data_IF_195034167569
#
_entry.id   IF_195034167569
#
_cell.length_a   1.000
_cell.length_b   1.000
_cell.length_c   1.000
_cell.angle_alpha   90.00
_cell.angle_beta   90.00
_cell.angle_gamma   90.00
#
_symmetry.space_group_name_H-M   'P 1'
#
loop_
_entity.id
_entity.type
_entity.pdbx_description
1 polymer ?
#
# COMPACT_ATOMS: atom_id res chain seq x y z
N UNK A 1 -31.23 -31.21 -45.50
CA UNK A 1 -30.84 -29.37 -45.13
C UNK A 1 -31.44 -29.22 -44.21
N UNK A 2 -32.01 -29.27 -43.59
CA UNK A 2 -33.04 -29.10 -42.26
C UNK A 2 -32.53 -29.03 -41.28
N UNK A 3 -31.78 -30.42 -41.06
CA UNK A 3 -30.76 -30.95 -39.77
C UNK A 3 -30.06 -30.05 -39.88
N UNK A 4 -29.23 -29.90 -40.55
CA UNK A 4 -27.90 -28.78 -40.56
C UNK A 4 -28.12 -27.66 -40.22
N UNK A 5 -29.08 -27.21 -40.88
CA UNK A 5 -29.39 -25.82 -40.47
C UNK A 5 -29.72 -25.54 -38.91
N UNK A 6 -30.45 -26.49 -38.39
CA UNK A 6 -31.08 -26.37 -37.16
C UNK A 6 -30.20 -26.52 -35.87
N UNK A 7 -29.12 -27.60 -36.56
CA UNK A 7 -28.01 -27.86 -35.48
C UNK A 7 -26.77 -27.06 -35.44
N UNK A 8 -26.38 -26.16 -36.15
CA UNK A 8 -26.06 -24.92 -36.72
C UNK A 8 -26.42 -23.66 -35.77
N UNK A 9 -27.65 -23.19 -35.78
CA UNK A 9 -28.35 -22.31 -35.53
C UNK A 9 -28.23 -22.78 -33.73
N UNK A 10 -28.51 -23.99 -33.13
CA UNK A 10 -28.37 -24.09 -31.68
C UNK A 10 -26.84 -24.18 -31.39
N UNK A 11 -26.03 -24.55 -32.22
CA UNK A 11 -24.69 -24.31 -31.71
C UNK A 11 -24.44 -22.58 -31.77
N UNK A 12 -24.38 -21.49 -32.44
CA UNK A 12 -24.36 -20.35 -32.47
C UNK A 12 -25.18 -20.20 -31.13
N UNK A 13 -26.78 -20.45 -31.09
CA UNK A 13 -26.76 -20.33 -29.68
C UNK A 13 -26.26 -20.03 -28.40
N UNK A 14 -25.37 -21.62 -28.21
CA UNK A 14 -24.94 -21.91 -27.33
C UNK A 14 -23.70 -20.97 -27.02
N UNK A 15 -22.89 -20.98 -28.05
CA UNK A 15 -21.93 -19.83 -28.41
C UNK A 15 -22.22 -18.19 -28.00
N UNK A 16 -23.17 -17.75 -28.40
CA UNK A 16 -23.69 -16.77 -27.64
C UNK A 16 -23.87 -16.60 -26.32
N UNK A 17 -25.17 -17.61 -25.81
CA UNK A 17 -25.03 -17.63 -24.20
C UNK A 17 -23.70 -18.28 -23.38
N UNK A 18 -22.87 -18.85 -23.87
CA UNK A 18 -21.90 -18.85 -23.36
C UNK A 18 -20.61 -17.56 -23.24
N UNK A 19 -21.12 -16.75 -24.20
CA UNK A 19 -20.22 -15.41 -24.58
C UNK A 19 -20.67 -14.45 -23.50
N UNK A 20 -21.89 -14.21 -23.70
CA UNK A 20 -22.86 -13.71 -22.28
C UNK A 20 -22.39 -13.84 -21.14
N UNK A 21 -22.62 -15.23 -20.70
CA UNK A 21 -22.30 -15.66 -18.88
C UNK A 21 -20.06 -15.52 -18.57
N UNK A 22 -19.74 -15.31 -19.90
CA UNK A 22 -18.16 -15.26 -19.82
C UNK A 22 -17.83 -13.59 -19.87
N UNK A 23 -18.61 -12.60 -20.76
CA UNK A 23 -18.37 -11.28 -19.98
C UNK A 23 -19.15 -10.65 -19.03
N UNK A 24 -20.44 -11.42 -19.03
CA UNK A 24 -20.79 -11.06 -17.37
C UNK A 24 -19.77 -11.46 -15.69
N UNK A 25 -19.09 -12.90 -16.31
CA UNK A 25 -18.30 -12.91 -15.43
C UNK A 25 -16.95 -12.35 -15.18
N UNK A 26 -16.45 -11.55 -16.07
CA UNK A 26 -15.62 -11.14 -16.88
C UNK A 26 -15.85 -9.35 -16.23
N UNK A 27 -17.00 -9.05 -16.27
CA UNK A 27 -17.81 -7.59 -15.54
C UNK A 27 -17.34 -7.72 -13.74
N UNK A 28 -18.06 -9.16 -13.38
CA UNK A 28 -18.29 -9.52 -11.84
C UNK A 28 -17.14 -9.44 -11.30
N UNK A 29 -15.92 -9.85 -11.99
CA UNK A 29 -14.57 -10.12 -11.48
C UNK A 29 -13.88 -8.68 -11.55
N UNK A 30 -14.14 -8.45 -12.34
CA UNK A 30 -13.44 -6.98 -13.03
C UNK A 30 -13.89 -5.66 -11.60
N UNK A 31 -15.44 -5.81 -11.11
CA UNK A 31 -15.48 -4.86 -10.37
C UNK A 31 -15.64 -3.47 -10.90
N UNK A 32 -16.31 -2.47 -10.13
CA UNK A 32 -16.52 -1.25 -10.26
C UNK A 32 -15.16 -0.81 -10.12
N UNK A 33 -14.84 0.73 -10.88
CA UNK A 33 -13.51 1.72 -10.62
C UNK A 33 -12.65 2.34 -9.33
N UNK A 34 -12.17 2.43 -9.05
CA UNK A 34 -11.69 3.01 -8.05
C UNK A 34 -12.45 4.55 -7.44
N UNK A 35 -13.17 5.04 -8.29
CA UNK A 35 -13.36 6.25 -7.90
C UNK A 35 -15.59 6.22 -7.94
N UNK A 36 -16.25 4.78 -8.40
CA UNK A 36 -17.49 4.86 -8.58
C UNK A 36 -18.22 4.65 -7.57
N UNK A 37 -17.46 4.80 -5.95
CA UNK A 37 -18.41 4.89 -4.71
C UNK A 37 -18.53 6.59 -4.72
N UNK A 38 -18.14 7.79 -5.32
CA UNK A 38 -18.20 9.17 -5.78
C UNK A 38 -20.05 9.15 -6.45
N UNK A 39 -20.19 8.28 -7.25
CA UNK A 39 -21.51 8.57 -8.14
C UNK A 39 -21.78 9.83 -8.71
N UNK A 40 -20.37 10.59 -8.69
CA UNK A 40 -20.76 11.99 -9.89
C UNK A 40 -20.51 11.33 -11.27
N UNK A 41 -19.76 12.31 -11.80
CA UNK A 41 -19.99 12.55 -13.51
C UNK A 41 -18.53 12.78 -13.98
N UNK A 42 -17.53 11.82 -14.41
CA UNK A 42 -16.26 11.56 -14.91
C UNK A 42 -16.50 12.76 -15.97
N UNK A 43 -15.30 13.33 -16.51
CA UNK A 43 -15.32 14.46 -17.31
C UNK A 43 -13.56 14.28 -17.88
N UNK A 44 -13.12 14.71 -18.77
CA UNK A 44 -11.96 14.74 -19.49
C UNK A 44 -11.38 16.12 -18.58
N UNK A 45 -10.21 16.00 -18.24
CA UNK A 45 -9.18 16.96 -17.78
C UNK A 45 -9.52 18.59 -18.16
N UNK A 46 -9.65 18.43 -19.86
CA UNK A 46 -9.96 19.60 -20.23
C UNK A 46 -10.90 20.52 -20.24
N UNK A 47 -11.78 19.61 -19.76
CA UNK A 47 -13.34 19.57 -19.71
C UNK A 47 -13.93 20.31 -18.09
N UNK A 48 -12.97 19.91 -17.02
CA UNK A 48 -13.24 20.71 -15.46
C UNK A 48 -12.23 21.54 -15.45
N UNK A 49 -13.74 22.67 -14.49
CA UNK A 49 -13.58 24.07 -14.58
C UNK A 49 -12.92 24.61 -13.61
N UNK A 50 -12.83 23.91 -12.60
CA UNK A 50 -12.65 24.13 -11.44
C UNK A 50 -10.81 24.29 -11.35
N UNK A 51 -9.78 23.93 -12.32
CA UNK A 51 -8.84 23.47 -12.51
C UNK A 51 -8.15 22.37 -12.28
N UNK A 52 -6.80 22.10 -12.67
CA UNK A 52 -6.05 20.58 -12.95
C UNK A 52 -6.00 20.29 -11.80
N UNK A 53 -6.35 19.14 -11.26
CA UNK A 53 -6.41 18.04 -10.01
C UNK A 53 -4.57 17.63 -10.36
N UNK A 54 -4.30 17.49 -11.35
CA UNK A 54 -2.81 16.80 -12.03
C UNK A 54 -1.76 17.40 -11.61
N UNK A 55 -0.28 17.13 -11.78
CA UNK A 55 0.55 17.89 -11.65
C UNK A 55 1.05 17.63 -10.05
N UNK A 56 1.82 19.13 -9.83
CA UNK A 56 1.89 19.15 -8.01
C UNK A 56 1.42 19.94 -7.61
N UNK A 57 1.71 20.10 -6.32
CA UNK A 57 1.38 21.01 -5.26
C UNK A 57 1.07 22.02 -5.97
N UNK A 58 -0.42 23.22 -5.72
CA UNK A 58 -0.39 24.39 -5.85
C UNK A 58 0.76 25.31 -5.76
N UNK A 59 1.69 25.06 -4.31
CA UNK A 59 2.57 25.80 -3.90
C UNK A 59 4.24 25.80 -4.16
N UNK A 60 4.05 24.90 -5.27
CA UNK A 60 4.91 24.09 -6.29
C UNK A 60 4.91 25.12 -7.99
N UNK A 61 4.07 25.44 -8.26
CA UNK A 61 3.33 26.16 -9.80
C UNK A 61 4.39 26.55 -10.07
N UNK A 62 5.80 27.13 -10.07
CA UNK A 62 6.68 27.84 -10.55
C UNK A 62 8.39 26.78 -10.39
N UNK A 63 7.90 25.33 -10.02
CA UNK A 63 8.55 24.41 -9.78
C UNK A 63 9.37 23.74 -11.12
N UNK A 64 10.54 23.55 -11.33
CA UNK A 64 11.07 23.32 -12.65
C UNK A 64 10.67 22.00 -13.47
N UNK A 65 10.97 21.16 -14.28
CA UNK A 65 10.33 20.03 -14.65
C UNK A 65 11.15 19.10 -13.57
N UNK A 66 12.58 18.75 -13.53
CA UNK A 66 13.28 18.35 -12.72
C UNK A 66 12.23 18.46 -11.14
N UNK A 67 12.24 19.18 -10.39
CA UNK A 67 11.54 19.68 -9.00
C UNK A 67 10.06 18.67 -8.75
N UNK A 68 9.64 19.05 -10.31
CA UNK A 68 8.55 18.51 -10.49
C UNK A 68 8.49 16.95 -10.33
N UNK A 69 9.30 16.66 -11.47
CA UNK A 69 9.94 15.11 -11.38
C UNK A 69 10.06 14.53 -9.74
N UNK A 70 11.24 15.10 -9.61
CA UNK A 70 11.51 14.40 -7.93
C UNK A 70 10.40 14.31 -7.47
N UNK A 71 9.40 15.42 -7.00
CA UNK A 71 8.07 15.75 -6.14
C UNK A 71 7.67 14.40 -6.54
N UNK A 72 6.80 13.91 -7.55
CA UNK A 72 5.69 12.80 -8.39
C UNK A 72 6.73 11.76 -7.96
N UNK A 73 7.82 11.63 -8.02
CA UNK A 73 8.78 10.63 -7.90
C UNK A 73 8.16 10.25 -6.89
N UNK A 74 8.43 10.74 -5.53
CA UNK A 74 7.99 10.85 -3.99
C UNK A 74 7.08 10.01 -3.75
N UNK A 75 6.37 11.31 -4.23
CA UNK A 75 4.53 11.05 -4.10
C UNK A 75 4.22 9.67 -4.84
N UNK A 76 4.96 9.39 -5.53
CA UNK A 76 4.87 7.68 -6.22
C UNK A 76 5.51 6.45 -5.49
N UNK A 77 6.49 7.15 -4.81
CA UNK A 77 7.19 6.18 -3.65
C UNK A 77 7.94 5.58 -4.28
N UNK A 78 8.65 5.75 -5.37
CA UNK A 78 9.49 4.96 -6.28
C UNK A 78 10.35 4.18 -5.42
N UNK A 79 11.10 4.85 -4.42
CA UNK A 79 12.11 4.77 -3.83
C UNK A 79 11.67 3.06 -3.08
N UNK A 80 10.76 3.35 -1.91
CA UNK A 80 10.74 2.14 -1.20
C UNK A 80 11.19 0.45 -1.90
N UNK A 81 10.35 0.73 -3.29
CA UNK A 81 10.16 -0.46 -3.95
C UNK A 81 11.38 -0.38 -5.01
N UNK A 82 11.81 0.12 -5.53
CA UNK A 82 13.24 0.43 -6.15
C UNK A 82 14.23 0.70 -5.41
N UNK A 83 14.43 0.24 -4.25
CA UNK A 83 15.61 0.48 -3.32
C UNK A 83 16.00 -1.22 -2.52
N UNK A 84 16.54 -1.73 -2.77
CA UNK A 84 17.21 -2.52 -1.83
C UNK A 84 17.59 -2.44 -0.49
N UNK A 85 17.21 -3.29 0.44
CA UNK A 85 17.99 -2.75 2.22
C UNK A 85 19.26 -2.51 1.89
N UNK A 86 19.82 -1.78 2.18
CA UNK A 86 21.07 -1.47 2.05
C UNK A 86 21.68 -0.83 0.99
N UNK A 87 21.16 -0.91 -0.01
CA UNK A 87 21.14 -0.80 -1.61
C UNK A 87 21.11 0.69 -1.72
N UNK A 88 22.02 0.93 -3.28
CA UNK A 88 21.84 2.53 -3.83
C UNK A 88 20.03 2.45 -4.68
N UNK A 89 19.73 4.03 -3.94
CA UNK A 89 18.73 4.38 -4.46
C UNK A 89 18.42 4.33 -5.97
N UNK A 90 16.95 3.83 -5.99
CA UNK A 90 16.25 3.41 -7.24
C UNK A 90 17.67 2.08 -8.15
N UNK A 91 18.38 1.40 -7.16
CA UNK A 91 19.08 0.65 -8.12
C UNK A 91 18.19 -0.91 -8.66
N UNK A 92 16.98 -0.70 -7.76
CA UNK A 92 16.24 -1.65 -7.47
C UNK A 92 16.93 -3.34 -6.42
N UNK A 93 16.43 -4.16 -6.56
CA UNK A 93 16.71 -5.46 -5.98
C UNK A 93 16.43 -6.02 -4.99
N UNK A 94 15.08 -5.10 -4.32
CA UNK A 94 13.92 -5.21 -3.31
C UNK A 94 13.39 -6.42 -3.96
N UNK A 95 13.30 -7.08 -2.49
CA UNK A 95 12.33 -8.64 -2.64
C UNK A 95 11.47 -9.03 -2.13
N UNK A 96 10.65 -8.50 -3.32
CA UNK A 96 8.90 -9.47 -2.82
C UNK A 96 8.73 -10.54 -2.75
N UNK A 97 8.93 -11.03 -1.51
CA UNK A 97 8.50 -12.40 -1.34
C UNK A 97 6.86 -12.69 -1.40
N UNK A 98 6.29 -13.80 -2.17
CA UNK A 98 5.11 -14.04 -2.36
C UNK A 98 5.13 -15.63 -1.83
N UNK A 99 4.13 -16.48 -1.49
CA UNK A 99 3.84 -17.57 -1.80
C UNK A 99 3.97 -18.40 -2.99
N UNK A 100 4.34 -17.90 -3.85
CA UNK A 100 4.46 -19.02 -5.19
C UNK A 100 5.80 -18.19 -5.44
N UNK A 101 6.80 -17.90 -4.81
CA UNK A 101 8.07 -17.44 -5.21
C UNK A 101 8.75 -15.78 -4.93
N UNK A 102 9.74 -15.65 -5.33
CA UNK A 102 10.50 -14.43 -4.81
C UNK A 102 10.43 -13.35 -6.70
N UNK A 103 9.70 -12.21 -6.62
CA UNK A 103 10.21 -11.41 -7.42
C UNK A 103 10.99 -10.32 -7.12
N UNK A 104 12.13 -10.00 -8.02
CA UNK A 104 12.70 -8.49 -7.18
C UNK A 104 12.64 -7.24 -8.03
N UNK A 105 12.33 -6.11 -7.89
CA UNK A 105 12.27 -4.39 -8.60
C UNK A 105 13.67 -4.64 -9.30
N UNK A 106 13.23 -3.79 -10.63
CA UNK A 106 13.87 -3.33 -11.32
C UNK A 106 14.98 -2.47 -10.75
N UNK A 107 15.96 -1.95 -11.69
CA UNK A 107 16.56 -0.42 -11.45
C UNK A 107 15.77 0.35 -12.82
N UNK A 108 15.85 1.10 -11.88
CA UNK A 108 15.14 2.32 -12.30
C UNK A 108 16.03 3.28 -12.99
N UNK A 109 17.42 3.47 -12.71
CA UNK A 109 18.44 4.10 -12.42
C UNK A 109 18.49 4.90 -14.23
N UNK A 110 19.24 6.01 -14.64
CA UNK A 110 19.30 5.81 -15.80
C UNK A 110 20.70 5.15 -16.61
N UNK A 111 20.91 4.08 -16.05
CA UNK A 111 21.78 2.95 -16.68
C UNK A 111 21.22 2.70 -18.12
N UNK A 112 22.43 2.47 -18.94
CA UNK A 112 22.24 2.23 -19.89
C UNK A 112 21.89 0.21 -20.24
N UNK A 113 22.54 -0.43 -19.47
CA UNK A 113 22.46 -1.94 -19.53
C UNK A 113 21.83 -2.45 -18.44
N UNK A 114 21.76 -1.64 -17.37
CA UNK A 114 20.78 -2.30 -16.25
C UNK A 114 19.61 -2.24 -15.91
N UNK A 115 19.38 -0.46 -16.29
CA UNK A 115 18.23 0.33 -15.64
C UNK A 115 17.68 0.78 -16.78
N UNK A 116 16.46 1.90 -17.08
CA UNK A 116 15.75 2.42 -17.99
C UNK A 116 16.47 3.59 -18.91
N UNK A 117 17.86 3.40 -18.46
CA UNK A 117 18.45 4.84 -19.83
C UNK A 117 18.43 4.48 -20.94
N UNK A 118 17.65 3.26 -21.82
CA UNK A 118 17.28 3.28 -23.14
C UNK A 118 15.56 3.40 -23.28
N UNK A 119 15.08 4.10 -22.08
CA UNK A 119 13.84 4.16 -22.42
C UNK A 119 13.41 5.14 -23.17
N UNK A 120 12.70 5.07 -24.14
CA UNK A 120 12.18 6.49 -24.90
C UNK A 120 11.21 6.56 -23.54
N UNK A 121 10.26 8.29 -24.46
CA UNK A 121 8.73 8.80 -23.38
C UNK A 121 7.90 7.68 -23.74
N UNK A 122 7.56 6.65 -24.37
CA UNK A 122 6.53 5.95 -25.34
C UNK A 122 6.85 4.99 -24.41
N UNK A 123 7.90 4.51 -24.36
CA UNK A 123 8.40 2.94 -23.48
C UNK A 123 8.11 3.14 -22.02
N UNK A 124 8.47 4.69 -22.20
CA UNK A 124 8.47 4.70 -19.81
C UNK A 124 6.49 4.98 -20.22
N UNK A 125 5.88 5.23 -20.56
CA UNK A 125 4.24 5.63 -20.40
C UNK A 125 3.94 4.52 -20.72
N UNK A 126 4.32 3.23 -21.83
CA UNK A 126 3.59 2.14 -21.72
C UNK A 126 4.43 0.87 -20.54
N UNK A 127 5.37 1.30 -19.36
CA UNK A 127 5.62 0.57 -18.82
C UNK A 127 5.21 1.28 -17.56
N UNK A 128 4.81 2.82 -17.44
CA UNK A 128 3.77 3.01 -15.98
C UNK A 128 2.48 2.72 -16.32
N UNK A 129 2.14 2.95 -17.45
CA UNK A 129 0.41 3.10 -17.85
C UNK A 129 0.13 1.31 -18.57
N UNK A 130 0.40 1.30 -18.69
CA UNK A 130 0.37 -0.69 -19.64
C UNK A 130 0.79 -1.57 -19.01
N UNK A 131 1.92 -1.62 -17.76
CA UNK A 131 2.79 -2.84 -17.42
C UNK A 131 3.83 -3.30 -19.02
N UNK A 132 4.19 -2.76 -19.20
CA UNK A 132 4.67 -2.89 -21.16
C UNK A 132 6.22 -2.49 -21.14
N UNK A 133 7.38 -4.06 -20.43
CA UNK A 133 8.69 -2.89 -20.72
C UNK A 133 8.55 -2.66 -22.19
N UNK A 134 10.52 -2.57 -22.33
CA UNK A 134 10.88 -1.76 -23.38
C UNK A 134 11.39 -2.95 -24.60
N UNK A 135 11.24 -4.24 -23.93
CA UNK A 135 11.12 -5.43 -24.60
C UNK A 135 10.04 -6.11 -25.07
N UNK A 136 8.87 -5.44 -24.70
CA UNK A 136 7.84 -6.12 -24.52
C UNK A 136 7.23 -6.55 -23.82
N UNK A 137 7.93 -7.15 -22.68
CA UNK A 137 7.46 -8.20 -21.70
C UNK A 137 7.07 -7.47 -20.53
N UNK A 138 5.86 -8.22 -20.23
CA UNK A 138 4.61 -7.77 -19.45
C UNK A 138 5.04 -7.80 -18.05
N UNK A 139 4.66 -6.69 -17.62
CA UNK A 139 5.35 -6.59 -16.01
C UNK A 139 4.31 -7.35 -14.94
N UNK A 140 4.91 -7.34 -13.99
CA UNK A 140 3.96 -8.58 -12.93
C UNK A 140 3.05 -7.05 -11.80
N UNK A 141 1.81 -7.39 -11.61
CA UNK A 141 1.15 -5.77 -11.17
C UNK A 141 1.63 -5.94 -9.52
N UNK A 142 3.43 -6.42 -8.95
CA UNK A 142 3.46 -5.97 -7.83
C UNK A 142 4.00 -4.84 -8.07
N UNK A 143 4.75 -4.13 -9.54
CA UNK A 143 4.76 -2.59 -10.14
C UNK A 143 3.01 -2.43 -10.27
N UNK A 144 2.61 -1.29 -9.59
CA UNK A 144 1.26 -1.23 -9.53
C UNK A 144 0.63 0.04 -10.47
N UNK A 145 0.68 -0.11 -11.83
CA UNK A 145 0.81 -0.03 -13.11
C UNK A 145 -0.61 0.15 -13.19
N UNK A 146 -1.83 -0.68 -12.69
CA UNK A 146 -3.10 -0.57 -12.56
C UNK A 146 -3.82 0.72 -11.82
N UNK A 147 -2.75 1.39 -11.35
CA UNK A 147 -2.81 2.54 -10.11
C UNK A 147 -2.17 3.95 -11.29
N UNK A 148 -1.27 3.44 -11.55
CA UNK A 148 -0.20 4.03 -12.15
C UNK A 148 -0.94 4.69 -13.62
N UNK A 149 -1.43 4.15 -14.02
CA UNK A 149 -2.31 3.88 -15.42
C UNK A 149 -3.35 5.29 -15.31
N UNK A 150 -3.69 5.73 -13.93
CA UNK A 150 -4.35 7.14 -13.68
C UNK A 150 -3.70 7.93 -13.68
N UNK A 151 -1.58 8.68 -13.41
CA UNK A 151 -0.96 9.73 -13.31
C UNK A 151 -1.22 9.91 -15.18
N UNK A 152 -1.23 11.07 -15.08
CA UNK A 152 -1.02 11.73 -16.49
C UNK A 152 -0.10 11.96 -16.95
N UNK A 153 0.05 11.92 -18.66
CA UNK A 153 1.29 11.66 -19.11
C UNK A 153 2.31 12.32 -19.27
N UNK A 154 1.38 14.03 -18.61
CA UNK A 154 2.93 14.93 -18.59
C UNK A 154 3.22 14.97 -16.84
N UNK A 155 2.54 14.02 -16.27
CA UNK A 155 3.67 13.70 -14.64
C UNK A 155 4.58 12.81 -15.09
N UNK A 156 3.62 11.70 -15.44
CA UNK A 156 4.75 10.25 -16.01
C UNK A 156 6.32 10.57 -16.38
N UNK A 157 5.79 11.69 -17.65
CA UNK A 157 7.33 12.23 -18.56
C UNK A 157 7.71 13.31 -17.27
N UNK A 158 7.50 13.85 -16.68
CA UNK A 158 8.22 14.95 -15.54
C UNK A 158 9.21 13.71 -14.44
N UNK A 159 8.06 12.62 -14.23
CA UNK A 159 8.80 11.45 -13.12
C UNK A 159 9.88 10.92 -14.27
N UNK A 160 9.92 10.25 -15.09
CA UNK A 160 10.95 9.97 -16.30
C UNK A 160 12.45 11.38 -16.32
N UNK A 161 11.77 12.66 -15.92
CA UNK A 161 12.80 13.72 -16.25
C UNK A 161 13.79 13.51 -15.26
N UNK A 162 13.17 13.61 -14.27
CA UNK A 162 13.94 13.20 -12.55
C UNK A 162 14.93 12.02 -12.74
N UNK A 163 14.27 10.60 -12.76
CA UNK A 163 14.81 9.57 -12.94
C UNK A 163 16.06 9.10 -13.89
N UNK A 164 16.01 10.31 -14.86
CA UNK A 164 16.90 10.60 -15.94
C UNK A 164 18.08 11.24 -15.83
N UNK A 165 18.14 12.34 -14.34
CA UNK A 165 18.89 13.41 -14.23
C UNK A 165 19.86 12.48 -13.10
N UNK A 166 19.14 11.29 -12.32
CA UNK A 166 20.19 10.48 -11.63
C UNK A 166 21.19 9.99 -11.45
N UNK A 167 22.01 10.06 -10.85
CA UNK A 167 23.44 9.26 -11.25
C UNK A 167 23.04 7.68 -11.85
N UNK A 168 23.53 7.13 -12.83
CA UNK A 168 23.56 5.88 -13.60
C UNK A 168 24.34 5.01 -12.37
N UNK A 169 23.62 3.76 -12.44
CA UNK A 169 23.86 3.01 -11.12
C UNK A 169 23.99 1.61 -11.81
N UNK A 170 25.20 0.53 -12.45
CA UNK A 170 24.67 -0.81 -12.86
C UNK A 170 24.69 -1.22 -11.66
N UNK A 171 23.48 -2.49 -11.83
CA UNK A 171 23.34 -3.04 -11.13
C UNK A 171 22.78 -4.50 -11.15
N UNK A 172 23.57 -5.86 -10.96
CA UNK A 172 23.25 -6.66 -11.89
C UNK A 172 22.05 -7.55 -10.80
N UNK A 173 20.84 -7.69 -10.66
CA UNK A 173 19.88 -8.39 -9.31
C UNK A 173 19.44 -9.74 -9.80
N UNK A 174 19.00 -10.36 -9.01
CA UNK A 174 18.62 -11.80 -9.06
C UNK A 174 17.81 -11.93 -9.78
N UNK A 175 17.64 -13.17 -10.39
CA UNK A 175 16.54 -13.64 -11.32
C UNK A 175 15.06 -13.89 -10.33
N UNK A 176 13.78 -13.54 -10.94
CA UNK A 176 12.86 -13.86 -10.30
C UNK A 176 12.51 -15.22 -10.37
N UNK A 177 12.32 -16.06 -8.95
CA UNK A 177 12.00 -17.52 -8.44
C UNK A 177 10.65 -18.11 -8.54
N UNK A 178 9.79 -17.29 -9.42
CA UNK A 178 8.80 -17.57 -9.60
C UNK A 178 7.69 -19.46 -10.07
N UNK A 179 7.52 -19.89 -9.35
CA UNK A 179 6.63 -21.58 -9.79
C UNK A 179 5.81 -21.37 -10.78
N UNK A 180 5.21 -22.09 -11.50
CA UNK A 180 4.89 -22.82 -12.55
C UNK A 180 3.27 -22.53 -11.97
N UNK A 181 2.21 -21.65 -12.48
CA UNK A 181 2.15 -21.28 -13.35
C UNK A 181 2.51 -19.44 -13.49
N UNK A 182 2.78 -19.23 -12.20
CA UNK A 182 2.77 -17.80 -11.78
C UNK A 182 4.24 -17.30 -12.47
N UNK A 183 5.16 -17.84 -12.83
CA UNK A 183 6.59 -17.79 -13.75
C UNK A 183 5.78 -17.52 -15.38
N UNK A 184 5.00 -17.46 -15.97
CA UNK A 184 4.30 -17.62 -17.19
C UNK A 184 3.71 -16.14 -17.60
N UNK A 185 4.82 -15.47 -17.97
CA UNK A 185 5.06 -13.95 -17.75
C UNK A 185 3.88 -13.20 -19.25
N UNK A 186 3.78 -14.12 -20.29
CA UNK A 186 2.70 -13.96 -21.32
C UNK A 186 1.21 -13.46 -20.70
N UNK A 187 0.72 -14.60 -19.66
CA UNK A 187 -0.30 -14.31 -18.73
C UNK A 187 -0.64 -13.04 -18.73
N UNK A 188 0.11 -12.10 -18.90
CA UNK A 188 -0.18 -11.43 -17.58
C UNK A 188 -0.88 -9.86 -18.73
N UNK A 189 -0.60 -10.55 -20.15
CA UNK A 189 -1.46 -9.81 -21.15
C UNK A 189 -3.06 -10.00 -20.88
N UNK A 190 -3.76 -10.99 -20.44
CA UNK A 190 -5.08 -11.69 -20.35
C UNK A 190 -5.48 -10.68 -18.68
N UNK A 191 -4.27 -10.78 -18.06
CA UNK A 191 -4.74 -10.35 -16.81
C UNK A 191 -5.21 -9.14 -17.07
N UNK A 192 -3.92 -7.88 -17.42
CA UNK A 192 -4.17 -6.59 -17.79
C UNK A 192 -5.17 -6.24 -18.82
N UNK A 193 -5.56 -6.62 -19.67
CA UNK A 193 -6.81 -6.33 -20.80
C UNK A 193 -7.97 -6.60 -19.87
N UNK A 194 -8.34 -7.41 -18.58
CA UNK A 194 -9.71 -7.42 -17.57
C UNK A 194 -8.91 -6.53 -16.71
N UNK A 195 -8.10 -6.02 -16.13
CA UNK A 195 -7.66 -5.44 -14.72
C UNK A 195 -7.06 -4.34 -14.94
N UNK A 196 -6.26 -3.75 -16.04
CA UNK A 196 -5.89 -2.45 -16.55
C UNK A 196 -6.77 -1.97 -17.32
N UNK A 197 -7.29 -0.41 -16.76
CA UNK A 197 -8.40 0.31 -17.70
C UNK A 197 -7.55 0.75 -18.67
N UNK A 198 -6.30 1.07 -18.81
CA UNK A 198 -5.23 1.83 -19.74
C UNK A 198 -6.16 3.26 -19.55
N UNK A 199 -6.28 3.69 -18.52
CA UNK A 199 -7.15 5.16 -18.89
C UNK A 199 -6.21 6.12 -17.77
N UNK A 200 -6.21 7.46 -18.28
CA UNK A 200 -5.75 8.45 -17.40
C UNK A 200 -6.70 9.50 -16.37
N UNK A 201 -6.44 9.53 -15.23
CA UNK A 201 -7.34 10.34 -14.13
C UNK A 201 -8.27 11.29 -14.81
N UNK A 202 -9.53 11.28 -14.57
CA UNK A 202 -10.43 11.61 -14.98
C UNK A 202 -11.62 12.82 -13.65
N UNK A 203 -11.00 13.73 -13.64
CA UNK A 203 -11.86 14.51 -12.48
C UNK A 203 -13.58 14.10 -12.67
N UNK A 204 -14.07 14.52 -11.46
CA UNK A 204 -15.38 14.01 -11.26
C UNK A 204 -15.79 15.89 -10.90
N UNK A 205 -16.81 15.81 -11.97
CA UNK A 205 -17.53 17.26 -12.10
C UNK A 205 -18.41 17.69 -11.16
N UNK A 206 -18.91 16.79 -10.42
CA UNK A 206 -20.32 17.23 -9.26
C UNK A 206 -18.60 17.39 -7.82
N UNK A 207 -17.10 16.97 -8.01
CA UNK A 207 -16.00 17.29 -6.84
C UNK A 207 -15.46 18.76 -6.68
N UNK A 208 -14.87 18.94 -5.63
CA UNK A 208 -14.39 20.51 -5.45
C UNK A 208 -12.58 19.63 -5.99
N UNK A 209 -12.06 21.08 -6.26
CA UNK A 209 -10.49 20.49 -6.97
C UNK A 209 -9.74 19.85 -6.04
N UNK A 210 -10.28 20.41 -4.53
CA UNK A 210 -9.40 19.53 -3.29
C UNK A 210 -9.72 18.49 -3.31
N UNK A 211 -11.00 18.14 -3.70
CA UNK A 211 -11.40 16.57 -3.33
C UNK A 211 -10.97 15.93 -4.73
N UNK A 212 -10.54 15.97 -6.13
CA UNK A 212 -10.21 15.61 -7.10
C UNK A 212 -8.54 15.93 -6.97
N UNK A 213 -8.15 16.27 -6.12
CA UNK A 213 -6.30 16.79 -6.04
C UNK A 213 -6.18 15.07 -5.09
N UNK A 214 -7.12 15.06 -4.18
CA UNK A 214 -6.93 13.93 -2.86
C UNK A 214 -7.09 12.39 -3.97
N UNK A 215 -8.13 12.47 -4.96
CA UNK A 215 -8.32 11.36 -5.28
C UNK A 215 -7.02 11.01 -6.69
N UNK A 216 -6.32 11.33 -7.22
CA UNK A 216 -5.60 11.85 -8.19
C UNK A 216 -4.07 11.31 -7.10
N UNK A 217 -3.99 12.30 -6.06
CA UNK A 217 -2.88 11.48 -5.32
C UNK A 217 -3.16 10.16 -4.72
N UNK A 218 -4.09 9.76 -3.99
CA UNK A 218 -4.89 8.31 -3.21
C UNK A 218 -4.72 7.31 -4.17
N UNK A 219 -4.97 7.67 -5.28
CA UNK A 219 -5.59 6.52 -6.52
C UNK A 219 -4.76 6.21 -7.65
N UNK A 220 -3.34 7.18 -7.82
CA UNK A 220 -2.70 7.32 -9.25
C UNK A 220 -1.23 7.34 -8.53
N UNK A 221 -0.98 8.30 -7.66
CA UNK A 221 0.08 8.88 -7.29
C UNK A 221 0.88 7.58 -5.91
N UNK A 222 -0.12 7.54 -4.94
CA UNK A 222 0.13 7.13 -3.52
C UNK A 222 -0.15 5.69 -3.70
N UNK A 223 -0.82 5.39 -4.48
CA UNK A 223 -1.46 4.08 -4.84
C UNK A 223 -2.13 3.55 -3.64
N UNK A 224 -2.81 4.19 -2.32
CA UNK A 224 -3.29 3.77 -1.22
C UNK A 224 -3.99 2.50 -1.48
N UNK A 225 -4.91 1.68 -2.37
CA UNK A 225 -5.68 0.70 -2.88
C UNK A 225 -4.76 -0.22 -2.35
N UNK A 226 -3.66 -0.44 -3.23
CA UNK A 226 -2.59 -1.73 -3.45
C UNK A 226 -2.29 -2.41 -1.98
N UNK A 227 -2.19 -1.67 -0.76
CA UNK A 227 -1.54 -2.13 0.68
C UNK A 227 -3.60 -1.77 1.17
N UNK A 228 -4.25 -1.23 1.03
CA UNK A 228 -5.29 -1.07 1.95
C UNK A 228 -6.49 -1.45 1.54
N UNK A 229 -6.87 -2.11 0.02
CA UNK A 229 -7.92 -2.20 -0.64
C UNK A 229 -8.03 -4.06 -0.50
N UNK A 230 -8.83 -5.04 -0.43
CA UNK A 230 -8.51 -6.59 -0.41
C UNK A 230 -8.51 -6.77 -1.85
N UNK A 231 -7.95 -8.05 -1.91
CA UNK A 231 -7.72 -8.60 -3.58
C UNK A 231 -9.06 -9.53 -3.74
N UNK A 232 -9.62 -9.39 -5.12
CA UNK A 232 -10.54 -10.44 -5.62
C UNK A 232 -9.56 -11.58 -6.11
N UNK A 233 -10.13 -12.67 -6.29
CA UNK A 233 -9.77 -14.02 -6.72
C UNK A 233 -8.70 -13.72 -8.40
N UNK A 234 -8.93 -12.49 -9.08
CA UNK A 234 -7.59 -12.46 -10.03
C UNK A 234 -6.54 -11.61 -9.45
N UNK A 235 -6.35 -11.33 -7.95
CA UNK A 235 -5.36 -10.89 -7.49
C UNK A 235 -5.24 -9.54 -7.73
N UNK A 236 -6.74 -9.13 -8.28
CA UNK A 236 -6.64 -7.51 -8.63
C UNK A 236 -7.21 -6.85 -7.51
N UNK A 237 -8.00 -5.40 -7.59
CA UNK A 237 -8.39 -4.67 -6.04
C UNK A 237 -9.50 -4.78 -6.24
N UNK A 238 -10.16 -5.18 -5.07
CA UNK A 238 -11.37 -5.59 -4.52
C UNK A 238 -12.20 -4.03 -4.61
N UNK A 239 -12.55 -3.21 -5.25
CA UNK A 239 -13.33 -1.73 -5.25
C UNK A 239 -14.33 -1.95 -4.56
N UNK A 240 -15.27 -3.31 -4.65
CA UNK A 240 -16.72 -3.47 -3.67
C UNK A 240 -15.70 -3.05 -2.73
N UNK A 241 -14.73 -3.14 -2.05
CA UNK A 241 -14.42 -3.12 -0.60
C UNK A 241 -13.67 -1.94 -0.44
N UNK A 242 -13.48 -1.27 -1.36
CA UNK A 242 -12.36 -0.02 -1.21
C UNK A 242 -12.07 0.34 0.16
N UNK A 243 -10.53 0.13 0.26
CA UNK A 243 -10.21 0.27 1.52
C UNK A 243 -10.45 0.09 3.22
N UNK A 244 -10.77 -1.31 3.06
CA UNK A 244 -11.71 -2.08 4.37
C UNK A 244 -10.52 -2.46 4.66
N UNK A 245 -9.08 -2.47 4.26
CA UNK A 245 -8.04 -2.89 5.11
C UNK A 245 -7.87 -4.44 4.45
N UNK A 246 -6.43 -5.04 4.09
CA UNK A 246 -5.67 -6.17 3.65
C UNK A 246 -4.56 -6.52 3.99
N UNK A 247 -4.28 -7.97 3.72
CA UNK A 247 -2.70 -8.66 4.16
C UNK A 247 -2.05 -7.63 2.82
N UNK A 248 -0.98 -7.58 3.74
CA UNK A 248 0.53 -7.16 2.76
C UNK A 248 1.67 -8.17 3.34
N UNK A 249 2.67 -8.75 2.73
CA UNK A 249 3.74 -9.10 2.91
C UNK A 249 4.31 -9.53 4.61
N UNK A 250 2.99 -9.94 4.72
CA UNK A 250 2.74 -10.10 6.23
C UNK A 250 2.23 -9.09 7.20
N UNK A 251 2.22 -8.21 6.92
CA UNK A 251 1.51 -7.10 7.56
C UNK A 251 0.36 -6.74 7.83
N UNK A 252 -0.69 -6.43 8.29
CA UNK A 252 -2.07 -6.00 8.30
C UNK A 252 -2.46 -4.44 7.38
N UNK A 253 -2.82 -3.72 6.80
CA UNK A 253 -2.86 -2.72 6.04
C UNK A 253 -4.39 -2.92 6.61
N UNK A 254 -4.66 -1.89 7.65
CA UNK A 254 -5.97 -1.73 8.26
C UNK A 254 -7.01 -0.56 7.64
N UNK A 255 -8.41 -0.60 7.83
CA UNK A 255 -9.18 0.05 6.88
C UNK A 255 -8.64 1.60 7.55
N UNK A 256 -8.89 2.37 5.90
CA UNK A 256 -8.80 3.39 5.69
C UNK A 256 -10.15 4.36 4.98
N UNK A 257 -11.37 3.40 5.41
CA UNK A 257 -12.08 3.88 4.60
C UNK A 257 -13.49 4.69 6.30
N UNK A 258 -14.44 5.45 6.01
CA UNK A 258 -15.12 6.14 6.66
C UNK A 258 -15.87 5.43 7.59
N UNK A 259 -15.50 4.85 7.70
CA UNK A 259 -16.06 3.26 9.13
C UNK A 259 -15.23 3.98 10.58
N UNK A 260 -16.25 4.51 11.47
CA UNK A 260 -16.78 4.76 12.83
C UNK A 260 -15.75 4.02 13.35
N UNK A 261 -15.74 2.58 13.42
CA UNK A 261 -15.71 1.76 14.50
C UNK A 261 -14.63 1.04 13.82
N UNK A 262 -13.98 0.89 12.79
CA UNK A 262 -12.27 0.29 12.28
C UNK A 262 -11.86 1.04 11.66
N UNK A 263 -12.42 2.11 10.71
CA UNK A 263 -11.61 3.39 9.72
C UNK A 263 -11.32 4.45 10.63
N UNK A 264 -11.47 5.58 9.54
CA UNK A 264 -10.89 6.78 9.93
C UNK A 264 -11.63 7.19 10.54
N UNK A 265 -13.21 6.92 10.22
CA UNK A 265 -14.33 7.61 10.58
C UNK A 265 -14.75 8.52 12.10
N UNK A 266 -13.75 7.95 13.04
CA UNK A 266 -13.65 8.65 14.78
C UNK A 266 -12.33 9.37 14.44
N UNK A 267 -11.20 9.05 13.96
CA UNK A 267 -10.35 10.23 13.68
C UNK A 267 -10.32 11.82 13.26
N UNK A 268 -9.66 12.78 13.74
CA UNK A 268 -10.04 14.14 13.32
C UNK A 268 -9.11 14.06 12.11
N UNK A 269 -9.59 15.33 11.09
CA UNK A 269 -8.88 15.42 9.75
C UNK A 269 -7.21 15.49 10.65
N UNK A 270 -6.67 16.25 11.11
CA UNK A 270 -5.62 16.60 11.61
C UNK A 270 -5.11 15.17 12.06
N UNK A 271 -5.23 14.47 13.16
CA UNK A 271 -5.12 12.94 12.99
C UNK A 271 -4.63 12.86 12.22
N UNK A 272 -5.53 12.10 10.72
CA UNK A 272 -5.21 11.78 9.41
C UNK A 272 -3.94 12.80 9.05
N UNK A 273 -3.86 14.06 9.04
CA UNK A 273 -2.87 14.87 8.26
C UNK A 273 -1.43 14.92 9.05
N UNK A 274 -1.37 14.33 10.47
CA UNK A 274 -0.18 14.03 11.48
C UNK A 274 0.24 12.72 11.04
N UNK A 275 -1.13 11.83 11.04
CA UNK A 275 -0.34 10.00 10.97
C UNK A 275 0.45 9.72 9.50
N UNK A 276 -0.53 10.73 8.29
CA UNK A 276 0.47 10.94 7.10
C UNK A 276 1.45 11.76 6.75
N UNK A 277 1.68 12.69 7.50
CA UNK A 277 2.97 13.42 7.32
C UNK A 277 3.95 13.12 8.78
N UNK A 278 4.14 12.72 9.80
CA UNK A 278 4.94 12.57 10.67
C UNK A 278 4.68 10.83 11.16
N UNK A 279 3.55 10.31 10.49
CA UNK A 279 4.07 8.62 10.64
C UNK A 279 3.02 8.36 12.22
N UNK A 280 2.43 9.76 12.94
CA UNK A 280 1.81 8.93 14.24
C UNK A 280 0.73 9.93 14.31
N UNK A 281 -0.25 9.21 15.11
CA UNK A 281 -1.27 10.56 15.60
C UNK A 281 -1.78 9.93 17.61
N UNK A 282 -1.91 10.95 18.16
CA UNK A 282 -2.20 10.57 19.15
C UNK A 282 -3.68 9.36 19.62
N UNK A 283 -3.34 8.33 20.60
CA UNK A 283 -4.63 7.76 20.25
C UNK A 283 -4.69 6.92 19.51
N UNK A 284 -3.84 7.14 18.37
CA UNK A 284 -4.22 6.68 17.42
C UNK A 284 -2.91 4.86 16.57
N UNK A 285 -1.65 5.67 17.13
CA UNK A 285 0.00 5.06 17.29
C UNK A 285 0.80 5.45 16.41
N UNK A 286 1.72 4.25 15.55
CA UNK A 286 2.97 4.65 14.87
C UNK A 286 2.81 4.21 13.77
N UNK A 287 3.17 4.48 12.65
CA UNK A 287 3.38 3.92 11.67
C UNK A 287 4.70 2.72 11.45
N UNK A 288 4.32 2.06 10.89
CA UNK A 288 5.61 0.81 11.16
C UNK A 288 5.89 -0.04 9.85
N UNK A 289 6.87 -0.47 9.40
CA UNK A 289 6.80 -1.39 8.28
C UNK A 289 7.01 -0.67 7.07
N UNK A 290 6.17 -1.53 6.26
CA UNK A 290 6.04 -0.71 5.01
C UNK A 290 5.18 0.57 4.72
N UNK A 291 3.96 0.94 6.11
CA UNK A 291 2.82 2.15 5.91
C UNK A 291 4.23 3.09 6.81
N UNK A 292 5.33 2.66 7.72
CA UNK A 292 6.47 3.71 8.29
C UNK A 292 7.36 4.16 7.19
N UNK A 293 7.63 3.68 5.74
CA UNK A 293 8.36 3.40 5.01
C UNK A 293 7.85 4.66 3.75
N UNK A 294 6.23 4.41 3.61
CA UNK A 294 5.56 5.46 2.96
C UNK A 294 5.63 6.36 3.28
N UNK A 295 5.62 6.68 4.82
CA UNK A 295 5.57 8.29 5.11
C UNK A 295 7.20 8.73 5.07
N UNK A 296 8.12 7.83 5.42
CA UNK A 296 9.59 8.14 5.10
C UNK A 296 9.99 8.75 4.48
N UNK A 297 9.81 7.88 2.83
CA UNK A 297 9.86 8.54 1.98
C UNK A 297 9.28 9.04 0.70
N UNK A 298 7.94 8.71 1.30
CA UNK A 298 7.02 9.61 0.32
C UNK A 298 6.10 10.81 1.15
N UNK A 299 5.16 10.59 2.25
CA UNK A 299 4.31 11.36 2.81
C UNK A 299 4.76 12.39 3.54
N UNK A 300 6.26 12.16 4.30
CA UNK A 300 6.69 13.10 4.83
C UNK A 300 7.30 14.56 3.49
N UNK A 301 7.60 14.28 2.57
CA UNK A 301 7.87 15.09 1.96
C UNK A 301 6.77 15.96 1.09
N UNK A 302 5.22 15.78 0.77
CA UNK A 302 4.47 15.82 0.39
C UNK A 302 3.58 17.17 1.11
N UNK A 303 3.57 18.03 0.16
CA UNK A 303 3.17 19.24 0.22
C UNK A 303 1.90 19.85 1.67
N UNK A 304 1.93 20.55 2.38
CA UNK A 304 0.82 20.80 3.38
C UNK A 304 -0.63 19.98 2.62
N UNK A 305 -1.04 20.83 1.73
CA UNK A 305 -1.89 21.19 0.62
C UNK A 305 -2.47 19.79 -0.10
N UNK A 306 -1.56 19.29 -0.37
CA UNK A 306 -1.69 18.09 -1.15
C UNK A 306 -1.99 16.79 0.08
N UNK A 307 -1.40 17.16 1.64
CA UNK A 307 -1.79 16.08 2.47
C UNK A 307 -3.11 16.28 3.23
N UNK A 308 -3.77 17.57 2.89
CA UNK A 308 -5.45 17.75 3.54
C UNK A 308 -6.73 17.65 1.97
N UNK A 309 -6.11 17.97 0.70
CA UNK A 309 -6.40 17.24 -0.24
C UNK A 309 -6.76 15.68 -0.07
N UNK A 310 -5.81 14.88 0.23
CA UNK A 310 -5.76 13.55 0.68
C UNK A 310 -6.51 12.97 1.32
N UNK A 311 -6.46 13.90 2.83
CA UNK A 311 -7.84 13.77 3.75
C UNK A 311 -9.31 13.74 3.69
N UNK A 312 -9.12 15.25 2.69
CA UNK A 312 -10.54 15.36 2.23
C UNK A 312 -11.07 14.73 1.21
N UNK A 313 -10.36 13.43 0.31
CA UNK A 313 -10.40 12.44 -0.47
C UNK A 313 -11.13 10.94 0.49
N UNK A 314 -10.19 10.75 1.54
CA UNK A 314 -10.28 9.61 2.52
C UNK A 314 -11.63 9.52 2.92
N UNK A 315 -11.97 10.75 3.51
CA UNK A 315 -13.24 11.44 4.58
C UNK A 315 -14.16 11.14 3.64
N UNK A 316 -14.84 11.23 2.50
CA UNK A 316 -15.15 10.79 1.51
C UNK A 316 -15.95 9.04 1.28
N UNK A 317 -14.93 8.28 1.58
CA UNK A 317 -15.06 7.13 1.00
C UNK A 317 -16.08 6.39 1.70
N UNK A 318 -17.06 6.05 1.37
CA UNK A 318 -17.87 4.98 2.35
C UNK A 318 -17.84 4.31 3.27
N UNK A 319 -18.14 3.95 4.47
CA UNK A 319 -17.99 2.64 4.99
C UNK A 319 -18.31 1.34 4.91
N UNK A 320 -16.72 0.87 4.96
CA UNK A 320 -16.28 -0.46 4.11
C UNK A 320 -15.74 -1.32 5.18
N UNK A 321 -16.08 -2.95 5.18
CA UNK A 321 -15.25 -3.79 6.73
C UNK A 321 -14.82 -4.96 5.86
N UNK A 322 -14.18 -5.88 6.41
CA UNK A 322 -13.52 -7.15 6.34
C UNK A 322 -13.76 -7.84 7.58
N UNK A 323 -14.77 -8.94 7.68
CA UNK A 323 -14.72 -9.15 9.24
C UNK A 323 -13.20 -9.21 9.71
N UNK A 324 -12.15 -10.00 9.02
CA UNK A 324 -10.78 -10.14 9.12
C UNK A 324 -9.85 -9.39 9.37
N UNK A 325 -10.29 -7.50 8.99
CA UNK A 325 -10.14 -6.40 9.40
C UNK A 325 -10.88 -5.49 10.08
N UNK A 326 -11.61 -5.83 11.17
CA UNK A 326 -12.28 -5.10 11.46
C UNK A 326 -11.96 -5.05 12.91
N UNK A 327 -10.71 -4.11 12.87
CA UNK A 327 -9.79 -3.67 14.38
C UNK A 327 -10.68 -2.23 14.65
N UNK A 328 -11.14 -2.45 16.00
CA UNK A 328 -11.61 -1.27 16.23
C UNK A 328 -10.90 -0.43 16.87
N UNK A 329 -11.04 1.05 16.02
CA UNK A 329 -9.29 2.14 15.67
C UNK A 329 -9.73 2.72 17.09
N UNK A 330 -10.21 2.86 17.85
CA UNK A 330 -10.94 3.53 19.18
C UNK A 330 -9.79 3.26 20.38
N UNK A 331 -9.35 4.60 20.90
CA UNK A 331 -8.42 4.50 22.40
C UNK A 331 -10.17 4.42 23.58
N UNK A 332 -10.55 3.16 23.69
CA UNK A 332 -10.87 3.10 25.17
C UNK A 332 -9.20 3.43 25.81
N UNK A 333 -9.51 4.28 26.97
CA UNK A 333 -8.54 4.13 27.96
C UNK A 333 -8.65 2.70 29.00
N UNK A 334 -7.70 1.69 27.90
CA UNK A 334 -7.93 0.34 28.63
C UNK A 334 -7.69 0.85 30.28
N UNK A 335 -8.59 0.38 30.95
CA UNK A 335 -8.32 -0.10 32.42
C UNK A 335 -7.90 -0.70 32.32
N UNK A 336 -6.73 -0.91 33.07
CA UNK A 336 -5.72 -1.71 33.82
C UNK A 336 -6.14 -3.21 33.47
N UNK A 337 -6.11 -4.23 32.99
CA UNK A 337 -6.78 -5.31 33.01
C UNK A 337 -5.54 -6.45 34.09
N UNK A 338 -6.11 -6.23 35.08
CA UNK A 338 -5.38 -6.31 36.13
C UNK A 338 -5.87 -7.67 36.45
N UNK A 339 -5.81 -8.49 35.82
CA UNK A 339 -6.14 -10.37 36.38
C UNK A 339 -6.48 -10.98 34.56
N UNK A 340 -6.10 -10.50 33.62
CA UNK A 340 -5.93 -11.54 32.44
C UNK A 340 -4.67 -12.27 32.70
N UNK A 341 -4.92 -13.66 32.25
CA UNK A 341 -3.32 -14.62 32.63
C UNK A 341 -3.01 -14.10 31.44
N UNK A 342 -2.32 -13.34 30.97
CA UNK A 342 -0.86 -13.26 30.30
C UNK A 342 -0.20 -14.44 30.48
N UNK A 343 0.74 -14.39 29.45
CA UNK A 343 1.99 -15.52 29.95
C UNK A 343 2.73 -14.53 30.71
N UNK A 344 3.06 -15.38 31.54
CA UNK A 344 4.09 -15.25 32.54
C UNK A 344 5.23 -14.74 31.70
N UNK A 345 5.81 -15.60 30.59
CA UNK A 345 7.42 -15.49 30.16
C UNK A 345 6.99 -14.13 29.06
N UNK A 346 5.64 -13.65 28.48
CA UNK A 346 5.31 -12.65 27.73
C UNK A 346 6.31 -11.25 28.66
N UNK A 347 4.88 -11.62 30.00
CA UNK A 347 5.43 -10.19 31.07
C UNK A 347 6.61 -10.28 31.18
N UNK A 348 7.57 -11.41 31.59
CA UNK A 348 9.08 -11.34 32.01
C UNK A 348 10.07 -10.33 30.93
N UNK A 349 9.80 -10.74 29.64
CA UNK A 349 10.51 -10.52 28.65
C UNK A 349 10.08 -8.63 28.16
N UNK A 350 8.56 -8.80 28.46
CA UNK A 350 8.16 -7.39 28.23
C UNK A 350 8.79 -6.12 29.21
N UNK A 351 9.01 -6.76 30.90
CA UNK A 351 9.72 -6.04 31.76
C UNK A 351 11.06 -5.92 31.49
N UNK A 352 12.07 -6.71 31.03
CA UNK A 352 13.46 -6.77 31.20
C UNK A 352 13.53 -5.94 29.86
N UNK A 353 12.79 -6.20 28.53
CA UNK A 353 13.51 -5.47 27.15
C UNK A 353 12.52 -4.36 26.94
N UNK A 354 11.42 -4.16 27.42
CA UNK A 354 10.62 -2.81 26.43
C UNK A 354 9.92 -2.08 27.43
N UNK A 355 9.64 -2.31 28.39
CA UNK A 355 9.05 -1.28 29.47
C UNK A 355 9.87 0.12 29.69
N UNK A 356 11.44 0.16 29.07
CA UNK A 356 12.20 1.51 29.60
C UNK A 356 11.69 2.51 28.66
N UNK A 357 11.18 2.02 27.28
CA UNK A 357 11.06 2.88 26.26
C UNK A 357 9.36 2.82 26.10
N UNK A 358 8.63 1.84 26.61
CA UNK A 358 6.99 1.69 26.13
C UNK A 358 5.96 2.17 27.34
N UNK A 359 7.16 2.26 28.11
CA UNK A 359 6.70 2.97 29.81
C UNK A 359 5.78 1.30 30.88
N UNK A 360 5.31 1.54 31.78
CA UNK A 360 4.81 -0.01 32.52
C UNK A 360 3.07 0.39 32.05
N UNK A 361 2.46 1.00 31.75
CA UNK A 361 1.02 1.60 31.26
C UNK A 361 1.02 1.44 29.65
N UNK A 362 1.97 1.59 28.82
CA UNK A 362 1.98 1.16 27.50
C UNK A 362 2.15 2.96 27.05
N UNK A 363 1.99 4.07 28.32
CA UNK A 363 2.22 5.53 27.97
C UNK A 363 3.70 5.40 27.65
N UNK A 364 4.87 5.79 26.62
CA UNK A 364 5.85 6.37 26.96
C UNK A 364 5.77 7.57 27.60
N UNK A 365 7.23 7.46 28.53
CA UNK A 365 8.02 9.14 28.45
C UNK A 365 8.97 9.57 28.11
N UNK A 366 9.55 8.25 27.24
CA UNK A 366 10.47 8.51 25.97
C UNK A 366 10.16 9.48 24.66
N UNK A 367 8.95 8.53 24.38
CA UNK A 367 8.57 9.56 23.15
C UNK A 367 6.99 8.90 22.53
N UNK A 368 6.38 9.91 22.13
CA UNK A 368 4.72 9.51 21.87
C UNK A 368 5.59 8.54 20.87
N UNK A 369 5.64 8.54 20.09
CA UNK A 369 6.01 7.19 18.89
C UNK A 369 6.50 5.75 19.73
N UNK A 370 6.64 6.02 20.58
CA UNK A 370 6.92 4.33 21.48
C UNK A 370 5.38 4.41 22.38
N UNK A 371 4.56 5.04 22.28
CA UNK A 371 3.29 4.71 23.20
C UNK A 371 2.62 3.50 22.34
N UNK A 372 1.87 2.54 23.21
CA UNK A 372 1.56 1.26 22.67
C UNK A 372 -0.08 1.62 23.22
N UNK A 373 -0.97 2.27 23.79
CA UNK A 373 -2.04 2.47 23.77
C UNK A 373 -2.43 3.13 22.94
N UNK A 374 -4.07 2.70 22.44
CA UNK A 374 -4.61 3.16 21.15
C UNK A 374 -4.14 2.52 20.25
N UNK A 375 -2.67 2.10 19.88
CA UNK A 375 -2.50 1.59 18.53
C UNK A 375 -3.36 0.71 18.08
N UNK A 376 -3.73 0.66 16.83
CA UNK A 376 -4.12 -0.04 15.39
C UNK A 376 -3.71 -1.45 15.91
N UNK A 377 -2.67 -1.32 15.87
CA UNK A 377 -1.52 -2.99 16.18
C UNK A 377 -1.51 -3.68 17.00
N UNK A 378 -1.82 -2.70 18.02
CA UNK A 378 -1.41 -3.49 19.47
C UNK A 378 -3.28 -3.65 19.95
N UNK A 379 -4.31 -3.34 19.64
CA UNK A 379 -5.80 -3.42 19.48
C UNK A 379 -5.73 -4.85 18.17
N UNK A 380 -5.02 -5.44 17.08
CA UNK A 380 -5.22 -6.26 16.82
C UNK A 380 -4.86 -7.71 16.74
N UNK A 381 -6.48 -8.70 17.04
CA UNK A 381 -6.17 -9.77 17.99
C UNK A 381 -5.52 -10.83 17.28
N UNK A 382 -5.23 -10.42 15.69
CA UNK A 382 -3.97 -11.21 15.47
C UNK A 382 -2.62 -10.90 15.95
N UNK A 383 -1.96 -9.94 16.83
CA UNK A 383 -0.86 -9.44 17.05
C UNK A 383 -0.02 -9.58 16.17
N UNK A 384 0.09 -9.84 14.46
CA UNK A 384 0.99 -9.91 13.54
C UNK A 384 1.67 -8.33 13.26
N UNK A 385 1.03 -7.43 13.36
CA UNK A 385 2.19 -5.99 13.72
C UNK A 385 2.81 -6.63 14.45
N UNK A 386 2.44 -6.27 15.31
CA UNK A 386 2.99 -6.15 17.00
C UNK A 386 4.36 -7.08 16.63
N UNK A 387 4.67 -8.61 16.47
CA UNK A 387 5.25 -9.42 16.46
C UNK A 387 5.77 -9.15 15.07
N UNK A 388 5.92 -8.08 13.97
CA UNK A 388 6.47 -7.72 13.05
C UNK A 388 7.48 -6.93 13.44
N UNK A 389 6.97 -6.02 14.07
CA UNK A 389 7.76 -4.99 14.85
C UNK A 389 8.54 -5.37 15.72
N UNK A 390 8.55 -6.62 16.50
CA UNK A 390 9.39 -7.07 17.30
C UNK A 390 10.57 -7.89 16.63
N UNK A 391 10.47 -8.34 15.60
CA UNK A 391 11.39 -9.15 14.83
C UNK A 391 12.09 -8.21 14.53
N UNK A 392 11.54 -7.59 13.20
CA UNK A 392 12.61 -6.45 12.51
C UNK A 392 12.50 -4.92 12.81
N UNK A 393 12.07 -4.56 14.34
CA UNK A 393 12.15 -3.46 14.65
C UNK A 393 12.17 -2.41 13.87
N UNK A 394 11.73 -1.01 14.07
CA UNK A 394 11.43 -0.07 13.66
C UNK A 394 11.93 1.25 13.55
N UNK A 395 12.35 2.36 12.87
CA UNK A 395 12.72 3.20 12.41
C UNK A 395 12.08 3.98 12.11
N UNK A 396 11.73 5.88 12.59
CA UNK A 396 11.37 6.77 12.33
C UNK A 396 11.92 7.62 12.41
N UNK A 397 12.05 8.45 11.19
CA UNK A 397 12.73 9.80 10.79
C UNK A 397 11.93 11.05 11.41
N UNK A 398 11.80 11.87 12.22
CA UNK A 398 11.57 13.12 13.11
C UNK A 398 12.40 14.12 12.93
N UNK A 399 11.81 15.37 12.80
CA UNK A 399 12.54 16.66 12.96
C UNK A 399 13.61 16.53 14.07
N UNK A 400 13.69 16.15 14.99
CA UNK A 400 14.48 16.14 16.45
C UNK A 400 15.75 14.95 15.98
N UNK A 401 15.39 13.90 14.84
CA UNK A 401 16.36 12.62 14.39
C UNK A 401 15.32 11.41 14.35
N UNK A 402 16.60 10.87 14.70
CA UNK A 402 15.60 9.50 14.22
C UNK A 402 15.77 8.43 15.43
N UNK A 403 14.55 8.30 16.02
CA UNK A 403 13.99 7.43 16.65
C UNK A 403 13.88 5.81 16.41
N UNK A 404 14.27 4.73 16.85
CA UNK A 404 14.71 3.80 16.45
C UNK A 404 14.19 2.56 17.62
N UNK A 405 13.45 1.40 17.38
CA UNK A 405 13.48 0.14 18.15
C UNK A 405 13.85 -0.58 17.68
N UNK A 406 14.97 -1.54 18.17
CA UNK A 406 15.33 -2.30 17.94
C UNK A 406 15.08 -3.69 17.76
N UNK A 407 15.50 -4.58 16.69
CA UNK A 407 15.06 -5.71 15.97
C UNK A 407 15.80 -7.10 17.30
N UNK A 408 14.78 -7.49 17.57
CA UNK A 408 14.62 -8.37 19.02
C UNK A 408 14.66 -9.61 17.75
N UNK A 409 14.74 -10.09 16.13
CA UNK A 409 14.30 -11.23 15.74
C UNK A 409 15.55 -12.19 16.03
N UNK A 410 16.61 -12.15 16.45
CA UNK A 410 17.58 -12.75 16.22
C UNK A 410 18.23 -12.85 17.92
N UNK A 411 17.28 -12.32 18.79
CA UNK A 411 17.79 -12.33 20.54
C UNK A 411 16.20 -13.34 20.80
N UNK A 412 15.27 -13.36 20.34
CA UNK A 412 14.13 -13.77 20.80
C UNK A 412 13.81 -15.21 20.15
N UNK A 413 13.14 -16.21 20.37
CA UNK A 413 12.49 -17.27 19.49
C UNK A 413 11.37 -17.15 19.78
N UNK A 414 11.06 -17.82 18.61
CA UNK A 414 9.54 -17.93 18.30
C UNK A 414 8.39 -18.15 19.36
N UNK A 415 8.59 -18.71 20.29
CA UNK A 415 7.61 -18.80 21.66
C UNK A 415 8.01 -17.55 21.80
N UNK A 416 9.06 -16.78 22.51
CA UNK A 416 9.39 -15.47 23.18
C UNK A 416 8.77 -14.52 22.41
N UNK A 417 8.84 -14.20 21.13
CA UNK A 417 8.09 -13.48 20.35
C UNK A 417 6.55 -13.91 20.59
N UNK A 418 6.31 -14.72 20.58
CA UNK A 418 4.60 -14.92 20.58
C UNK A 418 3.86 -14.77 21.79
N UNK A 419 4.87 -14.81 22.76
CA UNK A 419 4.78 -14.57 24.55
C UNK A 419 4.32 -13.00 24.46
N UNK A 420 5.41 -12.32 24.07
CA UNK A 420 5.29 -10.78 24.42
C UNK A 420 4.51 -10.04 23.57
N UNK A 421 4.23 -10.63 22.48
CA UNK A 421 3.29 -10.01 21.24
C UNK A 421 1.67 -10.36 21.97
N UNK A 422 1.16 -11.42 22.48
CA UNK A 422 -0.27 -11.74 23.08
C UNK A 422 -0.24 -11.26 24.25
N UNK A 423 1.16 -10.67 25.36
CA UNK A 423 1.13 -10.00 26.32
C UNK A 423 0.78 -8.30 26.06
N UNK A 424 1.57 -7.88 25.20
CA UNK A 424 1.33 -6.51 24.83
C UNK A 424 -0.39 -6.38 24.41
N UNK A 425 -0.60 -7.05 23.22
CA UNK A 425 -2.33 -6.91 23.06
C UNK A 425 -3.08 -7.49 24.26
N UNK A 426 -2.72 -8.40 25.21
CA UNK A 426 -3.93 -8.61 26.09
C UNK A 426 -3.71 -7.46 27.29
N UNK A 427 -2.51 -6.64 27.78
CA UNK A 427 -1.87 -5.74 28.39
C UNK A 427 -3.23 -4.26 27.89
N UNK A 428 -2.29 -4.15 26.53
CA UNK A 428 -2.31 -2.60 26.20
C UNK A 428 -3.26 -2.29 24.80
N UNK A 429 -3.84 -3.78 24.16
CA UNK A 429 -4.90 -3.52 23.29
C UNK A 429 -6.31 -3.85 23.63
N UNK A 430 -7.18 -3.59 22.81
CA UNK A 430 -8.85 -3.88 23.11
C UNK A 430 -9.01 -5.43 23.53
N UNK A 431 -8.47 -6.27 22.94
CA UNK A 431 -8.93 -7.92 22.86
C UNK A 431 -7.33 -8.24 22.87
N UNK A 432 -6.95 -9.83 23.96
CA UNK A 432 -6.06 -10.98 23.82
C UNK A 432 -5.88 -11.34 22.59
N UNK A 433 -4.54 -11.47 22.01
CA UNK A 433 -4.58 -12.57 21.01
C UNK A 433 -3.70 -13.81 21.45
N UNK A 434 -3.80 -14.92 20.55
CA UNK A 434 -3.61 -16.26 20.45
C UNK A 434 -2.38 -16.46 19.78
N UNK A 435 -1.57 -15.64 18.91
CA UNK A 435 -0.27 -16.01 18.49
C UNK A 435 0.46 -17.38 18.74
N UNK A 436 0.81 -18.04 18.06
CA UNK A 436 1.76 -19.44 18.34
C UNK A 436 3.09 -19.21 17.64
N UNK A 437 3.75 -20.03 18.27
CA UNK A 437 5.32 -19.92 17.40
C UNK A 437 5.13 -20.08 16.11
N UNK A 438 4.45 -21.12 15.58
CA UNK A 438 4.37 -21.17 14.06
C UNK A 438 3.67 -19.85 13.85
N UNK A 439 3.37 -19.12 13.86
CA UNK A 439 2.73 -17.74 13.31
C UNK A 439 3.72 -16.79 13.47
N UNK A 440 4.67 -16.92 14.30
CA UNK A 440 5.50 -15.99 14.45
C UNK A 440 6.85 -16.83 13.13
N UNK A 441 6.85 -18.14 13.37
CA UNK A 441 7.82 -18.56 12.58
C UNK A 441 7.67 -17.88 10.36
N UNK A 442 6.02 -17.97 10.47
CA UNK A 442 5.94 -17.94 8.97
C UNK A 442 6.28 -16.01 9.19
N UNK A 443 5.65 -15.23 9.82
CA UNK A 443 6.03 -14.01 10.00
C UNK A 443 7.26 -13.69 9.97
N UNK A 444 8.38 -13.99 10.21
CA UNK A 444 9.85 -14.17 9.99
C UNK A 444 10.56 -14.42 8.45
N UNK A 445 9.52 -15.43 7.90
CA UNK A 445 9.72 -15.38 6.42
C UNK A 445 10.08 -14.19 5.54
N UNK A 446 8.68 -13.66 6.24
CA UNK A 446 8.51 -12.29 5.49
C UNK A 446 9.59 -10.70 5.98
N UNK A 447 10.19 -10.67 6.96
CA UNK A 447 10.86 -10.37 6.90
C UNK A 447 12.11 -10.28 6.07
N UNK A 448 12.61 -8.95 5.80
CA UNK A 448 14.00 -8.95 4.39
C UNK A 448 14.65 -9.00 5.67
N UNK A 449 16.19 -9.77 5.35
CA UNK A 449 17.26 -10.39 6.55
C UNK A 449 18.49 -8.60 6.36
#
# INVERSE_FOLDING_TARGET
>A
MVVKTVVVRFVIGAAIVGAIVALGAVWYVRGPGPLAFAGGKSVALADYRDGDPTGVSATMRQASLLERGKYLTEAADCAVCHTAPGGKEYAGGFAFKLPFGTMYSTNITPDYETGIGKYTDQEFLDAMHRGIRRDGARLYPAMPYTSYTYISDADALAIKAYLFSLKPVRAVLPENTLLFPFNQRWAMMFWSLVFNPDTRFQPDSSQSLKWNRGAYLAEALAHCGECHTPRNIGFALNNRKKFAGAPVAGWRAFNISSDKATGLGSWTDEDIAFYLSLGHASGHGTASGAMGEAVDHSFSKMAPDDIEAMVTFLRSVPPSTTPDFSVKSAPAPVSHRDGVTASVLGKKIFEGACASCHGWTGESAVSPLATLTGSAGVNDPSASNVALVVIGGTRRLTPDGALSMPSFGHAYSDDEIAAVSNYVTARFGARASSLTARDVAKLREQVAD
#
